data_IF_042889621154
#
_entry.id   IF_042889621154
#
_cell.length_a   1.000
_cell.length_b   1.000
_cell.length_c   1.000
_cell.angle_alpha   90.00
_cell.angle_beta   90.00
_cell.angle_gamma   90.00
#
_symmetry.space_group_name_H-M   'P 1'
#
loop_
_entity.id
_entity.type
_entity.pdbx_description
1 polymer ?
#
# COMPACT_ATOMS: atom_id res chain seq x y z
N UNK A 1 -36.22 -27.32 -55.29
CA UNK A 1 -35.09 -25.97 -55.11
C UNK A 1 -35.68 -26.12 -53.51
N UNK A 2 -34.15 -26.77 -53.24
CA UNK A 2 -33.29 -26.10 -51.59
C UNK A 2 -33.27 -24.44 -51.24
N UNK A 3 -34.12 -24.20 -50.43
CA UNK A 3 -33.65 -22.79 -50.10
C UNK A 3 -32.46 -23.22 -48.53
N UNK A 4 -31.24 -22.29 -49.13
CA UNK A 4 -30.59 -22.63 -48.31
C UNK A 4 -30.66 -21.71 -46.84
N UNK A 5 -30.61 -22.26 -45.94
CA UNK A 5 -31.24 -21.82 -44.39
C UNK A 5 -29.82 -21.05 -43.99
N UNK A 6 -29.59 -19.96 -44.73
CA UNK A 6 -28.48 -18.52 -43.99
C UNK A 6 -29.04 -18.56 -42.71
N UNK A 7 -28.81 -19.08 -41.87
CA UNK A 7 -28.38 -19.00 -40.44
C UNK A 7 -27.25 -17.34 -40.70
N UNK A 8 -27.91 -16.15 -40.33
CA UNK A 8 -27.33 -14.79 -40.76
C UNK A 8 -26.19 -15.56 -39.03
N UNK A 9 -24.76 -15.44 -39.89
CA UNK A 9 -23.72 -15.51 -38.82
C UNK A 9 -23.45 -14.07 -38.57
N UNK A 10 -24.45 -13.48 -37.43
CA UNK A 10 -24.62 -11.70 -36.88
C UNK A 10 -23.32 -12.72 -35.76
N UNK A 11 -22.39 -11.82 -36.20
CA UNK A 11 -21.37 -11.92 -34.84
C UNK A 11 -21.90 -11.59 -33.25
N UNK A 12 -22.26 -12.74 -32.57
CA UNK A 12 -22.74 -12.53 -31.24
C UNK A 12 -21.53 -11.39 -30.61
N UNK A 13 -21.38 -10.56 -30.73
CA UNK A 13 -21.32 -9.52 -30.29
C UNK A 13 -21.89 -8.96 -28.93
N UNK A 14 -21.24 -10.07 -27.92
CA UNK A 14 -21.76 -9.78 -26.41
C UNK A 14 -22.25 -8.23 -26.36
N UNK A 15 -23.37 -8.61 -26.02
CA UNK A 15 -24.21 -6.95 -25.20
C UNK A 15 -23.63 -7.38 -23.70
N UNK A 16 -22.63 -7.73 -23.18
CA UNK A 16 -22.17 -8.15 -21.73
C UNK A 16 -20.83 -7.22 -21.37
N UNK A 17 -20.25 -6.87 -22.73
CA UNK A 17 -18.76 -5.56 -21.98
C UNK A 17 -19.09 -4.46 -21.21
N UNK A 18 -19.73 -4.53 -20.13
CA UNK A 18 -20.17 -3.28 -19.20
C UNK A 18 -18.89 -2.44 -19.56
N UNK A 19 -19.51 -0.73 -19.87
CA UNK A 19 -18.77 -0.02 -20.46
C UNK A 19 -17.90 0.68 -19.08
N UNK A 20 -17.01 1.05 -19.72
CA UNK A 20 -16.22 1.83 -18.42
C UNK A 20 -16.36 3.40 -18.40
N UNK A 21 -16.41 3.84 -17.21
CA UNK A 21 -16.80 5.39 -17.46
C UNK A 21 -15.54 6.16 -16.50
N UNK A 22 -14.78 7.30 -17.50
CA UNK A 22 -13.60 8.28 -16.96
C UNK A 22 -14.12 9.12 -15.90
N UNK A 23 -13.25 9.22 -14.71
CA UNK A 23 -13.77 10.44 -13.94
C UNK A 23 -14.19 11.54 -14.58
N UNK A 24 -14.07 12.43 -15.79
CA UNK A 24 -14.57 13.24 -15.95
C UNK A 24 -16.41 12.92 -16.74
N UNK A 25 -16.23 11.95 -17.27
CA UNK A 25 -17.75 11.33 -17.29
C UNK A 25 -18.39 11.35 -16.21
N UNK A 26 -18.25 10.62 -15.29
CA UNK A 26 -19.12 10.48 -13.79
C UNK A 26 -18.62 11.99 -13.02
N UNK A 27 -18.10 12.72 -13.53
CA UNK A 27 -18.53 13.96 -12.95
C UNK A 27 -19.42 14.67 -13.44
N UNK A 28 -19.65 15.02 -14.61
CA UNK A 28 -20.92 15.44 -15.77
C UNK A 28 -22.43 14.46 -15.03
N UNK A 29 -22.38 13.44 -15.07
CA UNK A 29 -23.36 12.47 -14.22
C UNK A 29 -23.60 13.21 -12.99
N UNK A 30 -22.46 13.58 -12.40
CA UNK A 30 -22.97 14.44 -10.79
C UNK A 30 -23.85 15.69 -10.86
N UNK A 31 -22.78 16.31 -11.56
CA UNK A 31 -22.86 17.83 -12.06
C UNK A 31 -24.83 18.16 -12.50
N UNK A 32 -25.19 16.78 -13.67
CA UNK A 32 -26.48 16.49 -14.31
C UNK A 32 -27.44 16.17 -12.88
N UNK A 33 -26.95 15.25 -11.80
CA UNK A 33 -27.69 14.91 -10.53
C UNK A 33 -27.95 15.87 -9.80
N UNK A 34 -26.83 16.46 -9.27
CA UNK A 34 -27.33 18.08 -8.92
C UNK A 34 -28.50 19.53 -9.24
N UNK A 35 -28.03 19.05 -10.62
CA UNK A 35 -29.30 19.74 -11.26
C UNK A 35 -30.98 19.70 -11.34
N UNK A 36 -30.89 18.26 -11.67
CA UNK A 36 -32.09 17.04 -11.95
C UNK A 36 -32.81 17.56 -10.80
N UNK A 37 -32.26 17.02 -9.35
CA UNK A 37 -32.53 16.30 -7.75
C UNK A 37 -32.96 15.23 -7.97
N UNK A 38 -32.69 14.67 -9.36
CA UNK A 38 -33.73 13.02 -8.95
C UNK A 38 -32.77 11.92 -9.57
N UNK A 39 -31.83 10.98 -8.90
CA UNK A 39 -31.41 9.62 -9.35
C UNK A 39 -31.72 8.98 -10.00
N UNK A 40 -33.42 8.44 -9.96
CA UNK A 40 -33.51 7.77 -11.31
C UNK A 40 -33.90 8.70 -12.63
N UNK A 41 -34.45 9.72 -12.19
CA UNK A 41 -34.43 9.90 -13.86
C UNK A 41 -33.04 10.28 -13.96
N UNK A 42 -31.89 10.83 -13.62
CA UNK A 42 -30.11 10.90 -13.94
C UNK A 42 -29.68 9.38 -14.73
N UNK A 43 -30.10 8.54 -13.54
CA UNK A 43 -29.90 6.97 -14.39
C UNK A 43 -30.54 6.55 -15.66
N UNK A 44 -31.75 6.86 -15.92
CA UNK A 44 -32.61 6.87 -16.92
C UNK A 44 -31.81 7.55 -18.46
N UNK A 45 -31.29 8.59 -18.07
CA UNK A 45 -31.12 9.46 -19.13
C UNK A 45 -29.50 9.57 -19.50
N UNK A 46 -28.88 8.94 -18.78
CA UNK A 46 -27.17 7.84 -18.91
C UNK A 46 -27.41 6.83 -19.08
N UNK A 47 -28.58 6.05 -19.24
CA UNK A 47 -28.82 4.46 -19.19
C UNK A 47 -27.31 3.87 -17.97
N UNK A 48 -27.78 3.89 -17.26
CA UNK A 48 -26.98 3.82 -16.35
C UNK A 48 -28.17 3.14 -14.91
N UNK A 49 -27.25 2.50 -13.95
CA UNK A 49 -28.09 1.79 -12.79
C UNK A 49 -28.03 3.07 -11.81
N UNK A 50 -28.92 3.28 -10.96
CA UNK A 50 -28.86 4.11 -10.00
C UNK A 50 -28.44 3.92 -8.94
N UNK A 51 -28.20 2.73 -8.34
CA UNK A 51 -26.84 2.61 -7.90
C UNK A 51 -25.55 3.01 -8.08
N UNK A 52 -24.68 2.89 -9.18
CA UNK A 52 -23.88 3.95 -9.80
C UNK A 52 -24.11 5.14 -9.51
N UNK A 53 -24.81 5.60 -9.77
CA UNK A 53 -24.64 6.97 -9.70
C UNK A 53 -24.91 7.43 -7.88
N UNK A 54 -25.41 6.64 -7.22
CA UNK A 54 -25.33 7.00 -5.62
C UNK A 54 -23.93 6.87 -5.32
N UNK A 55 -23.06 5.80 -5.97
CA UNK A 55 -21.81 5.49 -5.52
C UNK A 55 -20.54 6.68 -6.06
N UNK A 56 -21.09 6.97 -7.25
CA UNK A 56 -20.17 7.92 -7.69
C UNK A 56 -20.44 9.69 -6.98
N UNK A 57 -21.59 9.52 -6.47
CA UNK A 57 -22.04 10.75 -5.58
C UNK A 57 -21.02 10.81 -4.29
N UNK A 58 -20.96 9.49 -3.77
CA UNK A 58 -20.04 9.53 -2.16
C UNK A 58 -18.77 9.56 -2.74
N UNK A 59 -18.03 9.40 -3.89
CA UNK A 59 -16.53 9.42 -3.85
C UNK A 59 -16.56 10.47 -4.65
N UNK A 60 -17.42 11.74 -4.63
CA UNK A 60 -16.85 12.84 -5.48
C UNK A 60 -16.33 13.65 -5.39
N UNK A 61 -15.98 13.46 -4.25
CA UNK A 61 -14.12 14.43 -3.71
C UNK A 61 -13.19 13.58 -4.50
N UNK A 62 -12.99 12.39 -4.40
CA UNK A 62 -12.06 11.88 -5.26
C UNK A 62 -12.26 11.51 -6.56
N UNK A 63 -12.90 11.57 -7.12
CA UNK A 63 -12.95 12.30 -8.60
C UNK A 63 -12.19 13.24 -8.95
N UNK A 64 -12.42 14.18 -8.01
CA UNK A 64 -12.43 15.56 -8.47
C UNK A 64 -11.05 16.12 -8.68
N UNK A 65 -10.26 15.36 -7.62
CA UNK A 65 -8.79 14.81 -7.19
C UNK A 65 -8.32 14.13 -8.28
N UNK A 66 -8.76 13.05 -8.80
CA UNK A 66 -8.26 12.51 -10.18
C UNK A 66 -7.96 13.10 -11.45
N UNK A 67 -7.34 12.92 -11.99
CA UNK A 67 -7.37 12.77 -13.82
C UNK A 67 -8.16 12.38 -14.17
N UNK A 68 -8.18 13.22 -15.29
CA UNK A 68 -10.14 13.65 -16.20
C UNK A 68 -10.11 11.85 -16.65
N UNK A 69 -8.89 11.42 -17.17
CA UNK A 69 -9.21 9.95 -18.01
C UNK A 69 -9.13 8.64 -17.55
N UNK A 70 -8.68 8.77 -15.96
CA UNK A 70 -8.82 7.84 -14.93
C UNK A 70 -10.28 6.86 -15.28
N UNK A 71 -10.09 5.76 -15.44
CA UNK A 71 -11.43 5.32 -15.28
C UNK A 71 -11.74 4.34 -13.77
N UNK A 72 -10.39 3.84 -13.33
CA UNK A 72 -10.09 3.45 -12.30
C UNK A 72 -9.84 3.90 -11.32
N UNK A 73 -10.54 4.47 -9.88
CA UNK A 73 -10.14 5.49 -8.69
C UNK A 73 -9.42 4.54 -7.92
N UNK A 74 -9.39 3.40 -7.72
CA UNK A 74 -8.67 2.42 -6.88
C UNK A 74 -7.18 1.54 -7.49
N UNK A 75 -6.53 2.58 -6.43
CA UNK A 75 -4.68 2.08 -7.21
C UNK A 75 -4.34 0.60 -7.23
N UNK A 76 -5.09 -0.42 -7.37
CA UNK A 76 -5.22 -1.64 -7.09
C UNK A 76 -5.15 -2.20 -5.79
N UNK A 77 -3.83 -3.32 -5.73
CA UNK A 77 -3.11 -4.25 -4.02
C UNK A 77 -2.60 -3.54 -4.10
N UNK A 78 -2.26 -2.90 -2.92
CA UNK A 78 -0.87 -2.33 -2.01
C UNK A 78 0.61 -3.43 -2.04
N UNK A 79 1.06 -2.64 -2.28
CA UNK A 79 2.82 -3.19 -2.24
C UNK A 79 2.06 -4.30 -0.93
N UNK A 80 3.45 -5.66 -1.43
CA UNK A 80 3.33 -6.45 -0.47
C UNK A 80 4.80 -6.13 0.61
N UNK A 81 4.92 -5.25 0.02
CA UNK A 81 6.58 -4.76 0.84
C UNK A 81 6.95 -3.55 0.47
N UNK A 82 6.57 -2.84 1.14
CA UNK A 82 6.17 -1.23 0.47
C UNK A 82 7.74 -0.40 0.40
N UNK A 83 8.62 -0.54 1.47
CA UNK A 83 9.83 0.01 2.18
C UNK A 83 10.84 -0.41 0.33
N UNK A 84 10.84 -1.88 0.44
CA UNK A 84 11.73 -2.48 -0.72
C UNK A 84 11.17 -2.04 -2.00
N UNK A 85 10.06 -2.04 -2.68
CA UNK A 85 9.60 -1.71 -3.84
C UNK A 85 10.02 -0.41 -3.90
N UNK A 86 9.75 0.71 -3.07
CA UNK A 86 10.11 2.06 -3.04
C UNK A 86 11.78 2.40 -3.55
N UNK A 87 12.69 1.67 -2.98
CA UNK A 87 14.02 1.77 -3.28
C UNK A 87 13.94 1.28 -4.81
N UNK A 88 13.42 -0.38 -5.01
CA UNK A 88 13.55 -0.31 -6.03
C UNK A 88 13.13 0.13 -7.40
N UNK A 89 11.97 0.77 -7.08
CA UNK A 89 11.41 1.91 -7.71
C UNK A 89 11.94 2.66 -8.06
N UNK A 90 12.87 3.56 -7.20
CA UNK A 90 13.80 4.72 -7.00
C UNK A 90 15.26 4.37 -7.95
N UNK A 91 15.42 2.96 -7.74
CA UNK A 91 16.55 2.35 -8.30
C UNK A 91 16.37 2.13 -10.19
N UNK A 92 15.06 1.39 -10.26
CA UNK A 92 14.66 1.36 -11.97
C UNK A 92 14.61 2.94 -12.45
N UNK A 93 14.20 3.76 -11.66
CA UNK A 93 14.04 5.62 -12.52
C UNK A 93 15.77 5.91 -12.53
N UNK A 94 16.14 5.89 -11.83
CA UNK A 94 17.79 6.47 -11.73
C UNK A 94 18.09 5.50 -13.03
N UNK A 95 18.25 4.26 -13.17
CA UNK A 95 18.67 3.25 -13.87
C UNK A 95 18.38 3.96 -15.71
N UNK A 96 17.39 3.91 -15.77
CA UNK A 96 16.64 4.21 -16.36
C UNK A 96 16.66 6.07 -17.47
N UNK A 97 17.31 6.92 -16.41
CA UNK A 97 17.33 8.01 -16.63
C UNK A 97 18.70 8.09 -16.75
N UNK A 98 19.66 7.26 -16.13
CA UNK A 98 21.10 6.86 -17.71
C UNK A 98 20.83 6.35 -18.50
N UNK A 99 19.81 6.12 -19.52
CA UNK A 99 19.45 5.26 -20.69
C UNK A 99 19.76 3.97 -20.55
N UNK A 100 19.65 2.95 -19.51
CA UNK A 100 19.91 2.06 -19.24
C UNK A 100 19.12 1.20 -19.41
N UNK A 101 19.21 0.35 -19.78
CA UNK A 101 17.71 -1.05 -20.06
C UNK A 101 17.99 -1.65 -18.38
N UNK A 102 16.66 -1.88 -18.05
CA UNK A 102 16.91 -2.73 -16.08
C UNK A 102 15.39 -4.01 -17.06
N UNK A 103 16.24 -4.72 -17.13
CA UNK A 103 15.51 -6.12 -16.87
C UNK A 103 14.54 -6.72 -15.50
N UNK A 104 14.04 -7.49 -16.05
CA UNK A 104 12.96 -8.12 -14.80
C UNK A 104 14.30 -8.95 -14.09
N UNK A 105 14.91 -9.71 -14.67
CA UNK A 105 15.99 -10.43 -13.51
C UNK A 105 16.87 -9.45 -12.66
N UNK A 106 17.85 -8.41 -13.37
CA UNK A 106 18.58 -7.51 -12.53
C UNK A 106 17.63 -6.83 -11.44
N UNK A 107 16.35 -6.62 -11.51
CA UNK A 107 15.26 -6.19 -10.18
C UNK A 107 15.05 -7.43 -9.34
N UNK A 108 15.24 -8.41 -9.75
CA UNK A 108 14.87 -9.50 -9.09
C UNK A 108 16.43 -10.15 -8.18
N UNK A 109 17.54 -9.71 -8.58
CA UNK A 109 18.59 -10.10 -8.33
C UNK A 109 18.97 -8.44 -7.09
N UNK A 110 18.35 -7.53 -7.53
CA UNK A 110 18.71 -6.48 -6.84
C UNK A 110 18.04 -6.34 -5.42
N UNK A 111 16.76 -7.10 -5.87
CA UNK A 111 15.81 -6.72 -4.49
C UNK A 111 16.14 -8.32 -3.64
N UNK A 112 16.42 -9.06 -3.66
CA UNK A 112 17.50 -10.64 -3.45
C UNK A 112 18.61 -9.46 -2.25
N UNK A 113 19.46 -8.76 -2.87
CA UNK A 113 20.30 -8.14 -2.31
C UNK A 113 20.59 -7.51 -1.38
N UNK A 114 19.51 -6.31 -1.38
CA UNK A 114 18.60 -5.27 -0.85
C UNK A 114 18.19 -6.16 0.22
N UNK A 115 17.57 -7.40 0.12
CA UNK A 115 16.72 -8.15 1.53
C UNK A 115 17.52 -9.12 2.23
N UNK A 116 18.93 -9.41 1.67
CA UNK A 116 19.86 -10.34 2.02
C UNK A 116 21.04 -9.40 3.02
N UNK A 117 20.81 -8.21 2.29
CA UNK A 117 21.91 -6.58 3.13
C UNK A 117 21.20 -6.54 4.14
N UNK A 118 19.74 -6.37 4.32
CA UNK A 118 19.36 -5.73 5.64
C UNK A 118 19.17 -7.12 6.33
N UNK A 119 19.20 -8.24 6.31
CA UNK A 119 19.67 -9.69 7.09
C UNK A 119 20.86 -9.37 7.58
N UNK A 120 22.06 -9.17 6.91
CA UNK A 120 23.79 -8.87 7.37
C UNK A 120 23.49 -7.41 8.29
N UNK A 121 22.81 -6.63 7.80
CA UNK A 121 22.83 -5.24 9.12
C UNK A 121 22.27 -5.87 10.00
N UNK A 122 21.00 -6.33 10.22
CA UNK A 122 20.07 -6.88 11.58
C UNK A 122 20.95 -8.17 12.30
N UNK A 123 21.68 -8.77 11.26
CA UNK A 123 22.69 -9.74 12.59
C UNK A 123 23.62 -9.60 12.96
N UNK A 124 24.72 -7.90 12.42
CA UNK A 124 25.43 -7.58 12.95
C UNK A 124 25.27 -6.24 14.31
N UNK A 125 23.89 -5.84 13.64
CA UNK A 125 23.51 -4.84 15.41
C UNK A 125 23.15 -5.97 16.44
N UNK A 126 22.90 -7.12 16.04
CA UNK A 126 22.49 -7.96 17.10
C UNK A 126 23.70 -8.55 17.91
N UNK A 127 24.48 -8.71 17.17
CA UNK A 127 26.04 -8.98 17.63
C UNK A 127 26.81 -8.22 18.40
N UNK A 128 26.74 -6.15 17.79
CA UNK A 128 26.68 -5.33 18.61
C UNK A 128 26.22 -5.19 19.97
N UNK A 129 25.28 -5.83 19.63
CA UNK A 129 24.32 -5.50 21.05
C UNK A 129 24.66 -6.59 22.14
N UNK A 130 24.73 -7.92 21.42
CA UNK A 130 25.20 -9.26 22.32
C UNK A 130 26.56 -8.53 22.92
N UNK A 131 27.64 -7.98 22.25
CA UNK A 131 29.17 -7.97 22.83
C UNK A 131 28.70 -6.77 24.14
N UNK A 132 28.13 -5.73 23.65
CA UNK A 132 27.40 -4.83 24.27
C UNK A 132 27.13 -5.13 26.11
N UNK A 133 26.06 -6.32 26.09
CA UNK A 133 26.07 -6.89 27.04
C UNK A 133 26.53 -7.92 27.68
N UNK A 134 27.29 -8.67 27.27
CA UNK A 134 28.75 -9.10 27.77
C UNK A 134 29.50 -8.54 28.16
N UNK A 135 30.30 -7.22 27.99
CA UNK A 135 30.95 -6.26 28.63
C UNK A 135 30.19 -5.88 29.62
N UNK A 136 28.76 -5.54 29.78
CA UNK A 136 28.35 -5.12 30.82
C UNK A 136 28.24 -5.64 32.22
N UNK A 137 28.33 -7.25 31.99
CA UNK A 137 27.90 -8.51 32.75
C UNK A 137 29.27 -8.63 33.29
N UNK A 138 30.61 -8.55 32.48
CA UNK A 138 31.98 -8.42 33.16
C UNK A 138 32.67 -7.71 33.68
N UNK A 139 31.60 -6.09 33.57
CA UNK A 139 31.83 -5.26 35.01
C UNK A 139 31.28 -4.98 35.93
N UNK A 140 30.48 -5.96 36.40
CA UNK A 140 29.87 -6.47 37.37
C UNK A 140 30.58 -7.28 38.67
N UNK A 141 31.36 -7.89 38.48
CA UNK A 141 32.46 -9.22 38.97
C UNK A 141 33.56 -8.63 39.93
N UNK A 142 33.98 -7.32 39.55
CA UNK A 142 34.77 -6.38 40.65
C UNK A 142 33.73 -5.39 41.96
N UNK A 143 32.56 -6.64 42.96
CA UNK A 143 32.34 -6.16 43.50
C UNK A 143 32.71 -6.65 44.70
N UNK A 144 33.95 -6.07 44.84
CA UNK A 144 34.88 -6.04 46.79
C UNK A 144 33.96 -6.28 47.65
N UNK A 145 34.02 -7.81 48.13
CA UNK A 145 34.07 -8.13 49.30
C UNK A 145 34.38 -7.38 50.57
N UNK A 146 33.58 -5.82 51.17
CA UNK A 146 34.02 -5.61 51.97
C UNK A 146 33.33 -5.79 53.64
N UNK A 147 34.36 -6.86 54.62
CA UNK A 147 33.85 -7.13 55.76
C UNK A 147 34.09 -6.09 56.76
N UNK A 148 32.66 -5.68 57.16
CA UNK A 148 32.94 -4.73 58.62
C UNK A 148 31.36 -4.64 59.47
N UNK A 149 31.35 -5.67 60.31
CA UNK A 149 30.85 -5.02 61.18
C UNK A 149 29.98 -4.46 62.12
N UNK A 150 28.50 -4.61 62.29
CA UNK A 150 27.66 -4.46 63.29
C UNK A 150 27.50 -2.83 63.24
N UNK A 151 26.25 -2.29 62.31
CA UNK A 151 25.50 -1.34 62.96
C UNK A 151 23.95 -2.02 63.14
N UNK A 152 23.92 -2.19 63.99
CA UNK A 152 22.57 -2.84 64.95
C UNK A 152 22.59 -1.12 65.27
N UNK A 153 20.91 -1.10 65.20
CA UNK A 153 20.27 0.41 66.18
C UNK A 153 20.34 1.45 65.33
N UNK A 154 19.42 1.70 64.71
CA UNK A 154 18.68 3.06 64.45
C UNK A 154 17.41 2.50 63.56
N UNK A 155 16.59 2.06 64.32
CA UNK A 155 14.83 2.32 64.33
C UNK A 155 14.03 1.24 65.44
N UNK A 156 14.54 2.48 66.71
CA UNK A 156 13.70 2.23 68.18
C UNK A 156 13.96 3.94 68.12
N UNK A 157 12.28 4.43 68.22
CA UNK A 157 12.19 5.45 69.44
C UNK A 157 12.31 6.93 68.94
N UNK A 158 11.28 7.40 68.19
CA UNK A 158 10.89 8.47 68.97
C UNK A 158 9.22 9.14 68.10
N UNK A 159 8.32 8.60 69.23
CA UNK A 159 7.17 9.41 69.74
C UNK A 159 6.32 10.39 69.25
N UNK A 160 5.22 9.91 69.44
CA UNK A 160 4.15 10.03 70.04
C UNK A 160 3.65 11.48 70.36
#
# INVERSE_FOLDING_TARGET
MVRANQSARRSRFIHHIRRQWSAKEKLMVIHYLEQSKSVRGTARKFNIQPKQVREWRKIKDQLIMAASHIEKLHPGKKATFPELEEDLAAWIKETRDQRNAVTRMMVTQKAKNVNMGQQYEIENDYIELANNIELIDLTNEEAVWVETEDIDNIYSEETI
#
